data_IF_585480575532
#
_entry.id   IF_585480575532
#
_cell.length_a   1.000
_cell.length_b   1.000
_cell.length_c   1.000
_cell.angle_alpha   90.00
_cell.angle_beta   90.00
_cell.angle_gamma   90.00
#
_symmetry.space_group_name_H-M   'P 1'
#
loop_
_entity.id
_entity.type
_entity.pdbx_description
1 polymer ?
#
# COMPACT_ATOMS: atom_id res chain seq x y z
N UNK A 1 -9.00 -11.32 -4.83
CA UNK A 1 -6.99 -11.07 -5.19
C UNK A 1 -6.02 -11.26 -4.14
N UNK A 2 -5.37 -12.38 -4.58
CA UNK A 2 -4.33 -13.19 -3.83
C UNK A 2 -3.19 -11.60 -3.34
N UNK A 3 -2.53 -11.38 -2.53
CA UNK A 3 -1.58 -10.64 -2.22
C UNK A 3 -0.48 -10.15 -3.06
N UNK A 4 -0.22 -11.75 -3.89
CA UNK A 4 0.64 -10.81 -4.73
C UNK A 4 0.45 -9.92 -5.68
N UNK A 5 -1.14 -10.50 -6.44
CA UNK A 5 -1.44 -9.45 -7.57
C UNK A 5 -1.78 -8.13 -7.52
N UNK A 6 -1.79 -7.60 -5.57
CA UNK A 6 -1.91 -6.30 -5.32
C UNK A 6 -0.62 -5.58 -5.37
N UNK A 7 0.58 -6.42 -5.65
CA UNK A 7 2.16 -6.16 -5.38
C UNK A 7 1.95 -5.79 -7.09
N UNK A 8 1.49 -5.97 -7.80
CA UNK A 8 1.61 -6.18 -9.25
C UNK A 8 0.66 -4.75 -9.85
N UNK A 9 -0.09 -4.18 -9.07
CA UNK A 9 -0.90 -3.44 -9.48
C UNK A 9 -0.29 -2.01 -9.86
N UNK A 10 -0.45 -0.94 -10.77
CA UNK A 10 0.36 0.04 -11.08
C UNK A 10 -0.43 1.32 -10.15
N UNK A 11 0.71 1.99 -9.94
CA UNK A 11 -0.05 3.36 -9.05
C UNK A 11 -1.40 3.53 -9.28
N UNK A 12 -1.42 3.93 -10.75
CA UNK A 12 -2.65 4.52 -11.34
C UNK A 12 -3.58 4.01 -10.88
N UNK A 13 -4.28 2.65 -11.42
CA UNK A 13 -5.07 1.93 -10.56
C UNK A 13 -5.42 1.49 -8.91
N UNK A 14 -4.31 1.35 -8.53
CA UNK A 14 -3.83 1.85 -7.21
C UNK A 14 -5.12 3.21 -6.77
N UNK A 15 -4.46 4.18 -7.21
CA UNK A 15 -5.46 5.49 -6.72
C UNK A 15 -6.82 5.28 -7.20
N UNK A 16 -6.58 4.73 -8.68
CA UNK A 16 -8.58 4.92 -9.27
C UNK A 16 -9.65 4.25 -8.00
N UNK A 17 -8.80 2.72 -7.70
CA UNK A 17 -9.48 1.43 -6.34
C UNK A 17 -9.24 2.39 -5.47
N UNK A 18 -8.47 3.32 -4.92
CA UNK A 18 -8.86 3.72 -3.26
C UNK A 18 -9.79 4.96 -3.61
N UNK A 19 -9.98 6.15 -4.79
CA UNK A 19 -11.23 6.88 -4.79
C UNK A 19 -12.30 6.12 -5.28
N UNK A 20 -12.13 4.56 -5.50
CA UNK A 20 -13.11 4.12 -5.76
C UNK A 20 -13.67 3.27 -4.60
N UNK A 21 -13.38 3.29 -3.94
CA UNK A 21 -13.09 2.38 -2.33
C UNK A 21 -13.61 0.97 -2.45
N UNK A 22 -12.75 0.68 -3.49
CA UNK A 22 -12.53 -1.14 -3.68
C UNK A 22 -11.17 -1.56 -3.75
N UNK A 23 -10.30 -0.93 -2.76
CA UNK A 23 -8.99 -1.52 -2.30
C UNK A 23 -8.86 -0.17 -1.08
N UNK A 24 -8.26 -0.26 -0.06
CA UNK A 24 -7.53 0.35 0.75
C UNK A 24 -6.40 0.62 0.88
N UNK A 25 -5.85 1.54 1.09
CA UNK A 25 -3.99 2.21 1.29
C UNK A 25 -3.57 1.00 1.97
N UNK A 26 -4.08 0.89 2.90
CA UNK A 26 -3.95 -0.62 4.31
C UNK A 26 -3.83 -1.44 3.46
N UNK A 27 -5.19 -1.91 2.99
CA UNK A 27 -4.87 -3.16 1.91
C UNK A 27 -3.35 -3.47 1.18
N UNK A 28 -3.19 -2.68 0.42
CA UNK A 28 -1.73 -2.54 -0.27
C UNK A 28 -1.08 -2.42 0.07
N UNK A 29 -0.88 -1.59 1.52
CA UNK A 29 0.57 -1.82 2.22
C UNK A 29 0.46 -2.97 2.92
N UNK A 30 -0.39 -3.81 3.58
CA UNK A 30 0.09 -4.66 3.82
C UNK A 30 0.43 -5.69 2.90
N UNK A 31 0.13 -5.80 1.98
CA UNK A 31 0.17 -6.56 0.92
C UNK A 31 1.99 -6.75 0.57
N UNK A 32 2.41 -5.35 0.48
CA UNK A 32 3.76 -4.57 0.24
C UNK A 32 4.56 -5.81 1.20
N UNK A 33 4.13 -5.52 2.62
CA UNK A 33 4.74 -5.74 3.58
C UNK A 33 4.86 -7.45 3.48
N UNK A 34 4.13 -8.11 3.14
CA UNK A 34 3.86 -9.66 3.22
C UNK A 34 5.26 -9.93 2.26
N UNK A 35 4.64 -9.12 1.12
CA UNK A 35 5.72 -10.02 0.03
C UNK A 35 6.95 -9.31 0.27
N UNK A 36 7.75 -7.86 0.90
CA UNK A 36 8.99 -7.74 1.37
C UNK A 36 9.56 -8.88 2.25
N UNK A 37 8.85 -9.20 3.31
CA UNK A 37 9.33 -10.21 4.08
C UNK A 37 9.34 -11.67 3.82
N UNK A 38 8.93 -12.27 2.24
CA UNK A 38 8.65 -13.27 1.65
C UNK A 38 9.63 -12.64 1.21
N UNK A 39 10.43 -12.02 0.21
CA UNK A 39 11.41 -12.23 -0.59
C UNK A 39 12.63 -11.41 0.32
N UNK A 40 12.62 -11.17 1.78
CA UNK A 40 13.80 -10.87 2.51
C UNK A 40 14.58 -12.00 2.64
N UNK A 41 14.43 -13.14 2.93
CA UNK A 41 15.13 -14.30 3.43
C UNK A 41 16.28 -14.55 1.86
N UNK A 42 15.52 -14.74 0.66
CA UNK A 42 16.39 -14.84 -0.34
C UNK A 42 17.34 -13.60 -0.99
N UNK A 43 16.19 -13.10 -1.29
CA UNK A 43 17.30 -11.71 -1.84
C UNK A 43 17.65 -10.79 -0.85
N UNK A 44 17.42 -10.49 0.27
CA UNK A 44 17.75 -9.42 0.92
C UNK A 44 17.89 -7.80 0.51
N UNK A 45 16.95 -7.93 -0.06
CA UNK A 45 16.62 -6.28 -0.97
C UNK A 45 16.47 -4.96 0.04
N UNK A 46 16.04 -4.91 1.08
CA UNK A 46 16.08 -4.46 2.32
C UNK A 46 17.11 -4.17 3.18
N UNK A 47 17.85 -3.13 3.27
CA UNK A 47 18.86 -3.34 4.53
C UNK A 47 17.85 -2.97 6.10
N UNK A 48 16.90 -1.96 5.63
CA UNK A 48 15.89 -1.34 6.83
C UNK A 48 14.44 -1.37 6.29
N UNK A 49 13.49 -1.59 7.29
CA UNK A 49 12.36 -1.84 7.33
C UNK A 49 11.49 -0.64 7.92
N UNK A 50 10.45 0.08 7.36
CA UNK A 50 9.73 0.88 8.46
C UNK A 50 8.54 0.49 8.56
N UNK A 51 8.28 -0.82 8.95
CA UNK A 51 6.36 -1.36 8.61
C UNK A 51 6.05 -0.36 9.15
N UNK A 52 6.09 -0.50 10.39
CA UNK A 52 4.76 0.46 11.42
C UNK A 52 4.59 1.84 10.78
N UNK A 53 5.40 2.44 10.59
CA UNK A 53 5.37 3.95 10.13
C UNK A 53 4.73 3.59 9.19
N UNK A 54 4.69 2.86 8.50
CA UNK A 54 4.50 2.62 6.78
C UNK A 54 2.65 2.60 6.88
N UNK A 55 2.49 1.41 7.94
CA UNK A 55 1.34 1.19 8.36
C UNK A 55 0.20 2.60 9.04
N UNK A 56 0.86 3.23 10.04
CA UNK A 56 0.41 4.30 10.26
C UNK A 56 0.03 5.49 8.78
N UNK A 57 1.15 5.87 8.18
CA UNK A 57 1.20 6.50 6.83
C UNK A 57 -0.27 5.81 6.00
N UNK A 58 -0.14 4.32 5.56
CA UNK A 58 -1.59 4.29 4.61
C UNK A 58 -3.06 4.37 5.90
N UNK A 59 -2.86 3.94 7.01
CA UNK A 59 -4.50 4.48 7.46
C UNK A 59 -4.44 5.86 7.71
N UNK A 60 -3.54 6.71 7.68
CA UNK A 60 -3.90 8.49 7.34
C UNK A 60 -3.79 8.55 5.88
N UNK A 61 -3.62 8.06 5.02
CA UNK A 61 -4.35 7.64 3.55
C UNK A 61 -5.69 7.34 3.25
N UNK A 62 -5.87 6.40 4.12
CA UNK A 62 -7.27 6.01 4.06
C UNK A 62 -8.30 6.73 4.26
N UNK A 63 -7.91 7.23 5.50
CA UNK A 63 -9.01 8.32 6.63
C UNK A 63 -8.59 9.59 5.35
N UNK A 64 -7.80 10.00 4.61
CA UNK A 64 -7.84 11.18 3.57
C UNK A 64 -8.61 10.59 2.57
N UNK A 65 -8.75 9.77 1.52
CA UNK A 65 -9.20 8.95 0.88
C UNK A 65 -10.89 9.02 1.41
N UNK A 66 -11.74 8.33 2.43
CA UNK A 66 -12.75 8.36 3.49
C UNK A 66 -13.42 9.69 3.34
N UNK A 67 -12.82 10.55 3.49
CA UNK A 67 -13.03 12.24 3.79
C UNK A 67 -13.34 12.74 1.87
N UNK A 68 -12.91 12.46 1.25
CA UNK A 68 -12.61 12.94 0.17
C UNK A 68 -11.79 14.25 0.09
N UNK A 69 -10.67 14.26 0.74
CA UNK A 69 -10.25 15.28 0.74
C UNK A 69 -9.42 16.05 -0.50
N UNK A 70 -8.78 16.97 -0.32
CA UNK A 70 -7.31 17.00 -1.50
C UNK A 70 -6.25 16.41 -1.57
N UNK A 71 -5.98 15.56 -2.67
CA UNK A 71 -5.39 14.34 -2.37
C UNK A 71 -4.08 14.57 -3.26
N UNK A 72 -2.81 14.78 -3.07
CA UNK A 72 -1.83 14.90 -3.81
C UNK A 72 -1.89 13.62 -5.44
N UNK A 73 -1.08 13.73 -5.82
CA UNK A 73 -0.68 12.53 -7.42
C UNK A 73 -0.68 11.44 -6.94
N UNK A 74 0.26 11.44 -5.84
CA UNK A 74 0.38 10.08 -5.09
C UNK A 74 0.13 9.69 -3.37
N UNK A 75 -1.10 10.05 -2.95
CA UNK A 75 -1.13 10.26 -1.99
C UNK A 75 -1.43 8.92 -1.19
#
# INVERSE_FOLDING_TARGET
>A
METSDLCYTSADDAIAAFKAKKLSPVELMQAVITQAEKVQDNLKPFTYTYYDEAMDLAKAAEARYAKGAEIGPLD
#
